data_IF_152243822100
#
_entry.id   IF_152243822100
#
_cell.length_a   1.000
_cell.length_b   1.000
_cell.length_c   1.000
_cell.angle_alpha   90.00
_cell.angle_beta   90.00
_cell.angle_gamma   90.00
#
_symmetry.space_group_name_H-M   'P 1'
#
loop_
_entity.id
_entity.type
_entity.pdbx_description
1 polymer ?
#
# COMPACT_ATOMS: atom_id res chain seq x y z
N UNK A 1 -22.64 4.44 -4.93
CA UNK A 1 -23.29 3.79 -4.26
C UNK A 1 -22.76 4.14 -2.84
N UNK A 2 -21.91 3.81 -2.33
CA UNK A 2 -21.31 4.24 -0.78
C UNK A 2 -20.92 5.55 -0.77
N UNK A 3 -20.15 6.76 -1.87
CA UNK A 3 -20.40 7.25 -1.08
C UNK A 3 -21.23 8.47 -1.27
N UNK A 4 -22.80 8.09 -2.08
CA UNK A 4 -23.83 8.21 -1.76
C UNK A 4 -24.30 8.51 -0.49
N UNK A 5 -24.35 7.16 0.33
CA UNK A 5 -25.17 6.38 1.34
C UNK A 5 -24.64 7.24 2.58
N UNK A 6 -22.66 7.85 2.55
CA UNK A 6 -21.94 8.57 3.19
C UNK A 6 -22.66 10.35 3.43
N UNK A 7 -22.65 10.51 1.97
CA UNK A 7 -23.24 12.09 1.60
C UNK A 7 -24.79 11.99 2.62
N UNK A 8 -25.60 11.07 2.69
CA UNK A 8 -27.20 11.18 2.98
C UNK A 8 -26.89 10.92 4.44
N UNK A 9 -25.75 10.39 5.14
CA UNK A 9 -25.52 10.38 6.06
C UNK A 9 -25.28 11.35 7.32
N UNK A 10 -24.41 12.09 6.19
CA UNK A 10 -23.83 13.35 6.77
C UNK A 10 -24.94 14.66 6.82
N UNK A 11 -26.03 14.72 5.37
CA UNK A 11 -26.92 15.50 5.33
C UNK A 11 -27.92 15.22 6.71
N UNK A 12 -28.35 14.33 6.86
CA UNK A 12 -28.99 14.00 8.10
C UNK A 12 -28.56 13.38 9.70
N UNK A 13 -27.00 13.71 9.49
CA UNK A 13 -26.47 14.38 10.47
C UNK A 13 -26.71 15.72 11.45
N UNK A 14 -26.74 16.38 10.03
CA UNK A 14 -26.56 18.23 9.98
C UNK A 14 -27.98 18.43 10.50
N UNK A 15 -28.73 17.77 10.05
CA UNK A 15 -30.41 18.44 10.46
C UNK A 15 -30.87 17.45 11.67
N UNK A 16 -29.63 17.14 12.53
CA UNK A 16 -29.86 16.11 13.87
C UNK A 16 -30.78 14.87 14.36
N UNK A 17 -30.74 14.58 13.06
CA UNK A 17 -31.41 13.09 13.35
C UNK A 17 -30.57 12.61 13.07
N UNK A 18 -30.01 11.90 14.32
CA UNK A 18 -28.98 11.33 14.63
C UNK A 18 -28.91 9.84 14.58
N UNK A 19 -30.27 9.16 15.22
CA UNK A 19 -30.44 7.84 15.21
C UNK A 19 -30.56 7.39 13.34
N UNK A 20 -31.28 8.53 12.61
CA UNK A 20 -31.17 7.78 11.11
C UNK A 20 -29.90 8.00 10.77
N UNK A 21 -29.13 9.08 10.89
CA UNK A 21 -27.62 8.99 9.97
C UNK A 21 -27.02 7.95 10.37
N UNK A 22 -26.93 7.43 11.79
CA UNK A 22 -25.94 6.26 12.23
C UNK A 22 -26.43 5.30 11.70
N UNK A 23 -27.71 4.62 11.20
CA UNK A 23 -28.18 3.41 10.38
C UNK A 23 -28.22 3.68 9.29
N UNK A 24 -27.63 4.73 8.15
CA UNK A 24 -27.60 4.72 6.88
C UNK A 24 -25.60 4.59 7.13
N UNK A 25 -25.17 5.24 8.09
CA UNK A 25 -23.83 5.17 7.93
C UNK A 25 -23.42 3.41 8.11
N UNK A 26 -24.17 2.67 8.95
CA UNK A 26 -23.91 1.14 9.23
C UNK A 26 -23.95 0.29 8.02
N UNK A 27 -24.99 0.89 7.36
CA UNK A 27 -25.38 0.38 6.24
C UNK A 27 -24.50 0.47 4.55
N UNK A 28 -23.57 1.95 5.37
CA UNK A 28 -22.40 2.30 4.10
C UNK A 28 -21.04 1.34 4.45
N UNK A 29 -21.05 1.86 5.99
CA UNK A 29 -19.76 0.53 6.57
C UNK A 29 -19.92 -0.86 6.02
N UNK A 30 -21.27 -1.17 5.65
CA UNK A 30 -21.31 -2.58 5.65
C UNK A 30 -21.39 -3.44 4.71
N UNK A 31 -21.60 -2.50 3.53
CA UNK A 31 -21.14 -2.52 2.17
C UNK A 31 -19.46 -2.02 2.00
N UNK A 32 -18.72 -1.40 2.49
CA UNK A 32 -17.65 -1.39 2.22
C UNK A 32 -16.87 -2.65 2.88
N UNK A 33 -17.30 -3.18 3.82
CA UNK A 33 -16.97 -4.33 4.37
C UNK A 33 -17.34 -5.59 3.01
N UNK A 34 -17.90 -6.01 2.66
CA UNK A 34 -18.35 -6.79 1.37
C UNK A 34 -17.12 -6.71 0.48
N UNK A 35 -17.54 -5.21 -0.18
CA UNK A 35 -16.22 -4.87 -1.01
C UNK A 35 -15.03 -4.98 -0.70
N UNK A 36 -14.91 -5.37 0.25
CA UNK A 36 -13.01 -5.80 0.87
C UNK A 36 -13.25 -6.48 1.11
N UNK A 37 -14.09 -7.52 1.83
CA UNK A 37 -13.82 -8.86 1.90
C UNK A 37 -13.71 -10.06 0.65
N UNK A 38 -14.25 -9.48 -0.67
CA UNK A 38 -14.39 -10.03 -2.30
C UNK A 38 -12.95 -10.23 -2.44
N UNK A 39 -11.97 -8.95 -2.43
CA UNK A 39 -10.91 -8.71 -2.68
C UNK A 39 -10.06 -8.51 -1.71
N UNK A 40 -10.04 -9.56 -0.53
CA UNK A 40 -9.28 -9.26 0.56
C UNK A 40 -8.04 -10.36 0.92
N UNK A 41 -8.59 -11.39 0.30
CA UNK A 41 -7.98 -12.78 0.66
C UNK A 41 -6.28 -12.34 -0.38
N UNK A 42 -6.28 -11.44 -1.38
CA UNK A 42 -5.34 -11.34 -2.79
C UNK A 42 -4.49 -10.42 -2.08
N UNK A 43 -5.63 -8.85 -1.80
CA UNK A 43 -4.54 -7.83 -1.51
C UNK A 43 -4.17 -7.76 -0.03
N UNK A 44 -4.19 -8.53 1.29
CA UNK A 44 -3.61 -8.37 2.07
C UNK A 44 -2.15 -8.78 1.97
N UNK A 45 -1.56 -9.88 1.10
CA UNK A 45 -0.07 -10.26 0.75
C UNK A 45 0.73 -8.94 0.88
N UNK A 46 0.37 -8.06 -0.13
CA UNK A 46 0.96 -7.26 -1.34
C UNK A 46 0.53 -5.46 -1.11
N UNK A 47 -0.42 -5.16 -0.68
CA UNK A 47 -0.87 -4.02 -0.37
C UNK A 47 -0.90 -3.74 1.38
N UNK A 48 0.18 -3.25 1.66
CA UNK A 48 0.58 -2.31 3.10
C UNK A 48 -0.02 -1.06 2.54
N UNK A 49 -1.50 -0.46 3.10
CA UNK A 49 -1.73 0.87 2.99
C UNK A 49 -1.45 1.60 2.21
N UNK A 50 -2.46 2.40 1.82
CA UNK A 50 -2.73 3.86 1.22
C UNK A 50 -3.14 4.26 1.99
N UNK A 51 -2.18 5.41 2.72
CA UNK A 51 -3.22 6.38 3.75
C UNK A 51 -4.19 7.62 2.95
N UNK A 52 -5.24 7.51 3.45
CA UNK A 52 -6.13 8.80 2.84
C UNK A 52 -5.65 10.08 3.26
N UNK A 53 -5.24 11.13 2.42
CA UNK A 53 -4.49 12.23 2.44
C UNK A 53 -5.73 13.06 3.41
N UNK A 54 -4.77 13.53 4.65
CA UNK A 54 -5.29 14.81 4.88
C UNK A 54 -4.06 15.62 4.66
N UNK A 55 -4.69 16.76 4.05
CA UNK A 55 -3.72 17.62 2.95
C UNK A 55 -2.85 19.07 4.20
N UNK A 56 -2.43 18.52 5.54
CA UNK A 56 -2.74 19.81 6.04
C UNK A 56 -1.11 19.37 7.37
N UNK A 57 -0.11 18.22 7.16
CA UNK A 57 1.04 18.30 8.29
C UNK A 57 2.52 18.76 7.25
N UNK A 58 2.83 20.02 7.54
CA UNK A 58 4.33 20.29 6.71
C UNK A 58 5.36 20.40 7.80
N UNK A 59 5.22 19.56 8.89
CA UNK A 59 6.35 19.38 9.69
C UNK A 59 6.93 18.28 9.53
N UNK A 60 7.23 17.40 8.92
CA UNK A 60 8.19 15.93 8.49
C UNK A 60 8.83 16.10 7.58
N UNK A 61 9.97 16.73 6.72
CA UNK A 61 10.34 16.96 5.76
C UNK A 61 11.82 15.83 5.29
N UNK A 62 12.11 14.95 6.11
CA UNK A 62 12.85 13.59 5.79
C UNK A 62 12.26 12.50 5.41
N UNK A 63 11.37 12.17 6.55
CA UNK A 63 10.86 10.64 5.59
C UNK A 63 9.46 11.15 5.38
N UNK A 64 8.78 12.52 4.91
CA UNK A 64 7.69 12.36 3.86
C UNK A 64 8.18 12.71 2.71
N UNK A 65 9.16 12.60 2.21
CA UNK A 65 9.77 12.08 0.92
C UNK A 65 9.35 11.09 0.17
N UNK A 66 9.10 9.90 1.14
CA UNK A 66 8.22 8.84 0.88
C UNK A 66 6.50 8.73 0.72
N UNK A 67 6.27 9.89 0.54
CA UNK A 67 4.82 10.26 0.09
C UNK A 67 4.34 9.96 -0.96
N UNK A 68 5.02 9.66 -2.33
CA UNK A 68 3.96 9.07 -3.48
C UNK A 68 5.66 8.19 -4.49
N UNK A 69 6.39 8.05 -3.83
CA UNK A 69 7.27 6.82 -4.75
C UNK A 69 6.90 5.65 -4.68
N UNK A 70 6.45 5.24 -5.85
CA UNK A 70 5.76 3.88 -6.37
C UNK A 70 6.75 2.84 -6.42
N UNK A 71 7.55 2.33 -4.82
CA UNK A 71 8.18 1.31 -4.66
C UNK A 71 8.21 0.16 -4.79
N UNK A 72 8.78 -0.63 -5.62
CA UNK A 72 8.67 -2.19 -5.62
C UNK A 72 10.39 -2.80 -4.48
N UNK A 73 10.39 -4.20 -4.29
CA UNK A 73 11.30 -4.64 -3.94
C UNK A 73 11.95 -5.72 -4.84
N UNK A 74 13.41 -5.74 -4.55
CA UNK A 74 14.35 -6.37 -5.48
C UNK A 74 13.76 -7.99 -4.88
N UNK A 75 13.96 -8.85 -5.71
CA UNK A 75 13.66 -10.25 -5.12
C UNK A 75 14.79 -10.97 -4.95
N UNK A 76 16.58 -10.30 -5.22
CA UNK A 76 17.41 -10.92 -4.77
C UNK A 76 17.89 -10.91 -3.21
N UNK A 77 18.25 -9.10 -3.27
CA UNK A 77 18.57 -8.41 -2.29
C UNK A 77 18.04 -7.62 -1.21
N UNK A 78 16.60 -7.43 -1.42
CA UNK A 78 15.38 -6.69 -0.63
C UNK A 78 15.27 -5.69 -0.45
N UNK A 79 16.22 -4.36 -1.63
CA UNK A 79 16.10 -3.48 -1.00
C UNK A 79 14.75 -3.14 -2.13
N UNK A 80 14.20 -1.14 -1.92
CA UNK A 80 13.57 -0.51 -2.71
C UNK A 80 13.96 0.11 -3.50
N UNK A 81 13.27 -0.86 -4.86
CA UNK A 81 13.61 0.31 -6.32
C UNK A 81 12.25 1.34 -6.38
N UNK A 82 12.26 2.18 -7.32
CA UNK A 82 11.67 2.88 -7.57
C UNK A 82 10.88 3.09 -8.99
N UNK A 83 9.75 2.65 -9.21
CA UNK A 83 9.08 2.54 -10.52
C UNK A 83 9.59 2.82 -11.88
N UNK A 84 9.65 4.12 -11.36
CA UNK A 84 10.57 5.30 -11.80
C UNK A 84 12.09 5.48 -12.38
N UNK A 85 12.53 3.79 -12.15
CA UNK A 85 14.26 4.44 -12.51
C UNK A 85 14.50 4.40 -13.15
N UNK A 86 15.54 4.88 -13.62
CA UNK A 86 15.94 4.64 -15.20
C UNK A 86 17.28 3.57 -15.62
N UNK A 87 17.02 3.27 -16.55
CA UNK A 87 17.85 1.88 -16.91
C UNK A 87 19.50 1.89 -16.36
N UNK A 88 20.19 3.13 -16.41
CA UNK A 88 21.20 2.80 -15.96
C UNK A 88 21.62 2.97 -14.33
N UNK A 89 20.46 3.48 -13.42
CA UNK A 89 20.26 3.47 -12.25
C UNK A 89 19.84 1.84 -11.65
N UNK A 90 19.26 1.05 -12.66
CA UNK A 90 19.00 -0.31 -12.91
C UNK A 90 20.26 -1.32 -12.94
N UNK A 91 21.06 -0.82 -14.08
CA UNK A 91 21.90 -1.59 -14.29
C UNK A 91 22.99 -1.19 -12.82
N UNK A 92 23.39 -0.36 -12.39
CA UNK A 92 23.92 0.47 -11.01
C UNK A 92 23.53 -0.58 -9.94
N UNK A 93 22.02 -0.82 -10.09
CA UNK A 93 21.57 -1.79 -8.80
C UNK A 93 22.13 -3.24 -9.02
N UNK A 94 21.53 -3.75 -10.25
CA UNK A 94 21.83 -5.12 -10.49
C UNK A 94 23.20 -5.47 -10.92
N UNK A 95 24.02 -4.65 -11.36
CA UNK A 95 25.76 -5.01 -11.03
C UNK A 95 26.10 -4.93 -9.80
N UNK A 96 25.78 -4.19 -8.53
CA UNK A 96 25.92 -3.63 -7.40
C UNK A 96 26.67 -4.91 -6.46
N UNK A 97 27.75 -4.53 -5.47
CA UNK A 97 27.78 -5.92 -4.91
C UNK A 97 27.25 -6.63 -3.70
N UNK A 98 26.05 -5.38 -3.29
CA UNK A 98 24.76 -6.03 -2.83
C UNK A 98 23.92 -7.01 -3.34
N UNK A 99 23.53 -6.73 -4.65
CA UNK A 99 23.07 -7.68 -5.15
C UNK A 99 23.67 -8.45 -6.01
N UNK A 100 24.89 -8.71 -6.37
CA UNK A 100 25.65 -9.94 -6.29
C UNK A 100 25.58 -10.32 -5.33
N UNK A 101 25.67 -10.37 -3.93
CA UNK A 101 26.50 -10.75 -3.09
C UNK A 101 25.07 -11.63 -2.59
N UNK A 102 24.18 -11.33 -2.73
CA UNK A 102 22.73 -11.92 -2.23
C UNK A 102 22.63 -13.26 -3.36
N UNK A 103 22.82 -12.74 -4.69
CA UNK A 103 22.59 -13.47 -5.64
C UNK A 103 23.37 -14.94 -5.24
N UNK A 104 25.05 -14.68 -5.04
CA UNK A 104 25.86 -15.92 -4.95
C UNK A 104 26.04 -16.54 -3.45
N UNK A 105 24.80 -15.76 -2.50
CA UNK A 105 24.16 -16.94 -1.38
C UNK A 105 23.34 -17.54 -1.61
N UNK A 106 22.27 -16.89 -2.64
CA UNK A 106 20.88 -17.83 -2.60
C UNK A 106 21.33 -18.99 -3.86
N UNK A 107 22.27 -18.70 -4.54
CA UNK A 107 22.93 -19.89 -5.37
C UNK A 107 23.21 -21.19 -4.97
N UNK A 108 24.40 -20.93 -3.75
CA UNK A 108 25.05 -21.29 -3.11
C UNK A 108 24.11 -22.38 -2.27
N UNK A 109 22.86 -21.41 -1.53
CA UNK A 109 21.75 -21.66 -0.89
C UNK A 109 21.08 -23.22 -1.54
N UNK A 110 20.78 -22.76 -2.91
CA UNK A 110 20.25 -24.30 -3.55
C UNK A 110 20.90 -25.19 -4.00
N UNK A 111 22.29 -24.65 -4.57
CA UNK A 111 23.53 -26.34 -4.79
C UNK A 111 23.55 -27.17 -3.16
N UNK A 112 23.21 -26.73 -1.94
CA UNK A 112 23.13 -27.22 -0.90
C UNK A 112 21.71 -27.87 -0.41
N UNK A 113 20.92 -27.51 -1.07
CA UNK A 113 19.66 -27.98 -0.93
C UNK A 113 19.20 -28.57 -1.79
N UNK A 114 19.78 -28.94 -2.90
CA UNK A 114 19.68 -30.17 -3.81
C UNK A 114 20.02 -31.14 -3.91
N UNK A 115 21.29 -31.27 -2.43
CA UNK A 115 21.65 -32.79 -2.09
C UNK A 115 20.71 -33.61 -1.26
#
# INVERSE_FOLDING_TARGET
MINEKLKKAEDLGEKGMVDKAQKTLEGAEALKKISISEFSSVISLYTRQEPVLDSSNKYIAADVRITYQKLHVCDICGALLSVYDSDQRLADHFGGKRHLGYMQIRDKLAGLQGR
#
